data_IF_606430322099
#
_entry.id   IF_606430322099
#
_cell.length_a   1.000
_cell.length_b   1.000
_cell.length_c   1.000
_cell.angle_alpha   90.00
_cell.angle_beta   90.00
_cell.angle_gamma   90.00
#
_symmetry.space_group_name_H-M   'P 1'
#
loop_
_entity.id
_entity.type
_entity.pdbx_description
1 polymer ?
#
# COMPACT_ATOMS: atom_id res chain seq x y z
N UNK A 1 7.19 31.75 26.39
CA UNK A 1 8.26 32.00 25.40
C UNK A 1 8.17 31.30 24.33
N UNK A 2 7.32 31.69 23.30
CA UNK A 2 6.97 31.25 22.24
C UNK A 2 6.95 31.67 21.04
N UNK A 3 8.36 32.46 20.76
CA UNK A 3 8.76 33.65 19.72
C UNK A 3 9.00 32.63 17.96
N UNK A 4 9.29 31.82 18.44
CA UNK A 4 9.13 30.95 17.01
C UNK A 4 7.96 30.56 16.58
N UNK A 5 6.88 30.04 17.14
CA UNK A 5 5.64 30.20 17.10
C UNK A 5 4.96 31.11 16.58
N UNK A 6 5.40 32.40 17.64
CA UNK A 6 4.60 33.59 16.95
C UNK A 6 4.83 34.18 15.56
N UNK A 7 6.45 34.02 15.27
CA UNK A 7 7.33 34.15 13.81
C UNK A 7 6.66 33.54 12.92
N UNK A 8 5.86 32.44 13.22
CA UNK A 8 5.33 31.42 12.06
C UNK A 8 3.94 31.81 11.79
N UNK A 9 3.61 32.35 13.27
CA UNK A 9 1.64 32.58 13.21
C UNK A 9 2.09 34.12 11.81
N UNK A 10 2.66 34.50 11.89
CA UNK A 10 2.50 36.39 11.41
C UNK A 10 3.34 35.92 10.01
N UNK A 11 4.27 35.07 9.47
CA UNK A 11 4.61 34.69 8.28
C UNK A 11 3.40 33.63 7.58
N UNK A 12 2.29 33.31 8.25
CA UNK A 12 1.39 32.32 7.72
C UNK A 12 -0.07 33.76 7.42
N UNK A 13 -0.04 34.24 8.34
CA UNK A 13 -0.63 35.68 8.31
C UNK A 13 -0.01 37.06 8.33
N UNK A 14 0.30 37.40 6.94
CA UNK A 14 1.17 38.89 7.07
C UNK A 14 0.19 39.73 7.10
N UNK A 15 -1.66 39.29 6.88
CA UNK A 15 -2.71 40.65 6.92
C UNK A 15 -3.01 40.36 8.74
N UNK A 16 -2.79 39.85 9.16
CA UNK A 16 -2.97 39.68 10.82
C UNK A 16 -2.17 40.89 11.72
N UNK A 17 -2.41 42.30 11.77
CA UNK A 17 -1.46 42.83 12.84
C UNK A 17 -0.71 42.66 14.25
N UNK A 18 0.55 43.00 14.40
CA UNK A 18 1.20 42.54 15.72
C UNK A 18 0.83 42.28 16.65
N UNK A 19 -0.66 42.32 16.99
CA UNK A 19 -1.43 41.37 18.13
C UNK A 19 -2.22 40.14 17.71
N UNK A 20 -1.28 39.32 17.91
CA UNK A 20 -1.56 37.62 17.75
C UNK A 20 -2.71 37.47 19.15
N UNK A 21 -3.96 37.14 19.01
CA UNK A 21 -4.69 36.53 19.56
C UNK A 21 -3.75 35.31 21.02
N UNK A 22 -4.10 35.33 22.25
CA UNK A 22 -3.40 34.40 22.95
C UNK A 22 -3.64 32.80 23.11
N UNK A 23 -5.01 32.78 23.02
CA UNK A 23 -5.95 31.74 22.49
C UNK A 23 -4.99 30.89 21.22
N UNK A 24 -4.26 31.68 20.41
CA UNK A 24 -4.25 31.12 18.81
C UNK A 24 -2.30 30.69 19.63
N UNK A 25 -1.93 31.18 19.88
CA UNK A 25 -0.31 31.06 20.17
C UNK A 25 -0.74 29.62 21.21
N UNK A 26 -1.55 29.68 22.31
CA UNK A 26 -1.60 28.92 23.34
C UNK A 26 -2.11 27.32 22.42
N UNK A 27 -2.80 27.26 21.69
CA UNK A 27 -2.85 26.00 20.83
C UNK A 27 -2.02 25.78 20.47
N UNK A 28 -1.34 26.45 19.25
CA UNK A 28 -0.21 26.11 18.80
C UNK A 28 0.50 25.14 19.08
N UNK A 29 1.01 26.03 20.77
CA UNK A 29 2.12 25.28 20.81
C UNK A 29 1.37 23.91 21.81
N UNK A 30 0.43 24.01 22.30
CA UNK A 30 -0.45 22.57 22.71
C UNK A 30 -0.40 21.48 21.50
N UNK A 31 -0.53 21.82 20.25
CA UNK A 31 -0.15 21.48 19.60
C UNK A 31 1.06 20.89 18.64
N UNK A 32 1.72 21.69 19.61
CA UNK A 32 3.28 21.54 18.70
C UNK A 32 4.09 20.51 19.95
N UNK A 33 3.75 20.66 20.95
CA UNK A 33 3.75 19.58 22.64
C UNK A 33 3.35 18.09 22.20
N UNK A 34 1.94 18.18 21.73
CA UNK A 34 1.59 16.87 21.19
C UNK A 34 1.77 16.10 20.09
N UNK A 35 2.43 16.84 19.30
CA UNK A 35 2.80 16.33 18.23
C UNK A 35 3.94 15.66 18.35
N UNK A 36 5.31 15.84 19.07
CA UNK A 36 6.26 15.54 19.73
C UNK A 36 6.24 14.36 20.34
N UNK A 37 5.22 14.33 21.19
CA UNK A 37 5.03 12.75 21.82
C UNK A 37 4.08 11.72 20.63
N UNK A 38 3.22 12.08 20.00
CA UNK A 38 2.42 11.69 19.45
C UNK A 38 2.76 11.09 17.87
N UNK A 39 3.84 11.78 17.19
CA UNK A 39 4.26 11.69 15.85
C UNK A 39 5.84 11.68 16.20
N UNK A 40 6.10 10.98 16.82
CA UNK A 40 7.75 11.11 17.40
C UNK A 40 8.72 10.58 16.29
N UNK A 41 8.33 10.22 15.46
CA UNK A 41 9.36 8.92 14.02
C UNK A 41 8.69 9.85 12.91
N UNK A 42 8.58 10.91 12.89
CA UNK A 42 8.43 11.86 11.67
C UNK A 42 9.96 11.96 10.74
N UNK A 43 10.11 12.14 9.59
CA UNK A 43 11.09 11.85 9.15
C UNK A 43 12.39 13.45 8.91
N UNK A 44 13.28 13.56 8.71
CA UNK A 44 14.10 14.38 8.98
C UNK A 44 14.19 15.75 8.31
N UNK A 45 13.36 15.19 6.78
CA UNK A 45 12.67 16.73 6.23
C UNK A 45 11.38 16.59 6.59
N UNK A 46 10.13 16.34 7.04
CA UNK A 46 9.35 16.39 8.05
C UNK A 46 9.62 17.43 9.00
N UNK A 47 10.19 17.05 9.99
CA UNK A 47 10.53 17.06 10.72
C UNK A 47 10.96 19.21 10.75
N UNK A 48 11.78 19.60 9.54
CA UNK A 48 12.04 20.91 9.52
C UNK A 48 10.22 21.44 9.38
N UNK A 49 9.43 21.01 9.12
CA UNK A 49 8.19 21.42 8.47
C UNK A 49 7.01 21.46 9.67
N UNK A 50 7.09 20.86 10.74
CA UNK A 50 6.41 20.67 11.84
C UNK A 50 5.83 21.82 12.91
N UNK A 51 6.53 22.67 13.12
CA UNK A 51 6.11 23.83 13.71
C UNK A 51 5.01 24.50 12.86
N UNK A 52 5.60 24.73 11.34
CA UNK A 52 4.38 25.43 10.63
C UNK A 52 3.28 24.81 10.30
N UNK A 53 3.15 23.24 10.19
CA UNK A 53 2.07 22.49 9.77
C UNK A 53 1.16 22.70 11.33
N UNK A 54 1.78 22.75 12.59
CA UNK A 54 0.87 22.84 13.83
C UNK A 54 0.78 24.33 13.91
N UNK A 55 1.03 25.43 13.45
CA UNK A 55 0.77 26.49 13.12
C UNK A 55 -0.61 26.86 12.47
N UNK A 56 -0.64 25.72 11.36
CA UNK A 56 -1.30 25.85 9.95
C UNK A 56 -2.59 25.69 10.62
N UNK A 57 -2.41 24.29 11.46
CA UNK A 57 -3.66 23.50 11.77
C UNK A 57 -4.52 23.97 12.88
N UNK A 58 -3.82 24.97 13.91
CA UNK A 58 -3.94 26.02 14.65
C UNK A 58 -5.15 27.10 14.30
N UNK A 59 -4.50 27.39 12.67
CA UNK A 59 -5.07 28.47 12.83
C UNK A 59 -6.66 27.96 11.61
N UNK A 60 -6.64 26.65 10.91
CA UNK A 60 -7.54 25.97 10.67
C UNK A 60 -8.36 25.75 11.63
N UNK A 61 -8.14 25.51 12.97
CA UNK A 61 -9.47 25.04 13.53
C UNK A 61 -9.78 26.47 14.42
N UNK A 62 -9.30 27.27 14.52
CA UNK A 62 -10.04 28.38 14.96
C UNK A 62 -9.88 29.76 14.21
N UNK A 63 -10.21 29.20 12.15
CA UNK A 63 -10.48 30.06 11.63
C UNK A 63 -12.02 30.42 11.71
N UNK A 64 -13.22 29.61 12.12
CA UNK A 64 -14.63 30.62 12.28
C UNK A 64 -14.89 30.80 13.61
N UNK A 65 -13.65 31.03 14.71
CA UNK A 65 -13.64 31.30 15.96
C UNK A 65 -13.24 32.45 15.96
N UNK A 66 -12.42 32.65 15.14
CA UNK A 66 -11.58 33.98 15.47
C UNK A 66 -11.23 34.71 14.10
N UNK A 67 -12.33 34.85 12.90
CA UNK A 67 -13.01 35.02 11.71
C UNK A 67 -11.08 35.91 11.19
N UNK A 68 -10.49 34.48 10.66
CA UNK A 68 -9.02 34.95 10.29
C UNK A 68 -9.10 34.76 8.98
N UNK A 69 -8.54 35.41 8.21
CA UNK A 69 -8.05 35.96 6.63
C UNK A 69 -7.98 35.02 6.17
N UNK A 70 -8.02 34.26 4.88
CA UNK A 70 -7.67 33.98 3.88
C UNK A 70 -5.88 33.39 3.61
N UNK A 71 -5.63 32.04 4.07
CA UNK A 71 -4.42 31.45 4.84
C UNK A 71 -3.55 31.23 3.57
N UNK A 72 -2.39 31.84 3.18
CA UNK A 72 -1.45 31.38 1.63
C UNK A 72 -0.13 30.36 2.47
N UNK A 73 -0.24 29.10 2.47
CA UNK A 73 0.62 28.48 2.93
C UNK A 73 2.06 28.65 2.14
N UNK A 74 3.21 29.00 2.58
CA UNK A 74 4.77 29.11 1.67
C UNK A 74 5.23 27.98 2.90
N UNK A 75 4.95 26.99 2.82
CA UNK A 75 5.50 25.66 3.78
C UNK A 75 7.12 25.69 3.72
N UNK A 76 7.69 25.32 4.49
CA UNK A 76 9.61 25.67 4.34
C UNK A 76 9.95 24.07 3.66
N UNK A 77 9.62 23.52 3.45
CA UNK A 77 9.02 21.85 2.34
C UNK A 77 8.52 21.95 1.57
N UNK A 78 9.10 21.19 0.87
CA UNK A 78 8.27 20.58 -0.90
C UNK A 78 6.86 20.34 -0.66
N UNK A 79 5.95 20.86 -1.32
CA UNK A 79 4.46 20.76 -1.18
C UNK A 79 3.91 19.51 -1.20
N UNK A 80 4.47 18.45 -1.59
CA UNK A 80 4.09 17.05 -1.54
C UNK A 80 4.46 16.61 -0.03
N UNK A 81 5.37 16.97 0.02
CA UNK A 81 5.84 16.46 1.57
C UNK A 81 5.31 17.08 3.11
N UNK A 82 5.10 18.12 2.33
CA UNK A 82 3.72 19.12 3.10
C UNK A 82 2.64 19.00 2.89
N UNK A 83 2.05 18.37 2.34
CA UNK A 83 0.83 17.93 2.26
C UNK A 83 0.30 16.54 3.19
N UNK A 84 1.78 15.68 2.70
CA UNK A 84 1.41 14.35 3.49
C UNK A 84 1.74 15.09 5.39
N UNK A 85 2.34 15.49 5.77
CA UNK A 85 2.58 15.67 7.02
C UNK A 85 1.84 16.45 7.65
N UNK A 86 1.07 17.71 7.10
CA UNK A 86 -0.14 18.27 7.24
C UNK A 86 -1.73 17.12 7.94
N UNK A 87 -1.69 16.07 6.58
CA UNK A 87 -2.72 15.30 7.21
C UNK A 87 -2.33 14.17 8.25
N UNK A 88 -1.09 14.16 8.37
CA UNK A 88 -0.53 13.17 9.25
C UNK A 88 -0.91 13.75 10.78
N UNK A 89 -0.13 15.07 11.03
CA UNK A 89 -0.81 16.03 12.01
C UNK A 89 -2.14 16.10 12.32
N UNK A 90 -2.71 16.29 11.72
CA UNK A 90 -3.91 17.03 11.50
C UNK A 90 -5.39 15.76 12.46
N UNK A 91 -4.28 14.64 11.92
CA UNK A 91 -5.44 13.09 11.79
C UNK A 91 -5.30 12.87 13.70
N UNK A 92 -3.73 12.74 14.12
CA UNK A 92 -2.84 12.66 15.30
C UNK A 92 -3.17 13.39 16.39
N UNK A 93 -3.86 15.03 16.04
CA UNK A 93 -3.79 15.83 17.48
C UNK A 93 -5.01 15.93 17.44
N UNK A 94 -5.47 16.05 18.49
CA UNK A 94 -6.75 16.39 19.33
C UNK A 94 -7.43 16.94 18.46
N UNK A 95 -8.95 17.32 18.34
CA UNK A 95 -9.51 18.85 18.14
C UNK A 95 -10.74 18.74 19.30
N UNK A 96 -9.63 19.82 19.90
CA UNK A 96 -10.33 20.00 21.86
C UNK A 96 -10.70 20.82 21.32
N UNK A 97 -11.16 21.59 20.36
CA UNK A 97 -12.39 22.67 19.85
C UNK A 97 -13.83 21.97 20.16
N UNK A 98 -13.84 20.89 19.22
CA UNK A 98 -16.09 20.48 19.45
C UNK A 98 -15.81 19.06 20.34
N UNK A 99 -15.11 18.88 21.78
CA UNK A 99 -15.51 17.88 22.55
C UNK A 99 -16.26 18.96 23.56
N UNK A 100 -17.05 19.93 23.70
CA UNK A 100 -18.31 20.16 24.68
C UNK A 100 -19.55 20.20 23.95
N UNK A 101 -19.97 18.89 23.68
CA UNK A 101 -21.03 18.44 23.97
C UNK A 101 -21.74 17.45 24.63
N UNK A 102 -22.45 17.94 25.35
CA UNK A 102 -23.24 16.53 26.10
C UNK A 102 -23.51 15.28 25.66
N UNK A 103 -22.99 14.26 25.06
CA UNK A 103 -23.67 13.15 25.07
C UNK A 103 -24.56 12.70 25.82
N UNK A 104 -25.96 12.76 25.14
CA UNK A 104 -27.10 12.18 25.50
C UNK A 104 -27.22 10.49 25.33
N UNK A 105 -27.10 9.89 26.74
CA UNK A 105 -27.18 8.33 26.87
C UNK A 105 -25.66 7.87 27.39
N UNK A 106 -25.60 7.77 28.56
CA UNK A 106 -24.95 7.39 29.84
C UNK A 106 -26.00 7.04 30.62
N UNK A 107 -26.51 6.14 31.03
CA UNK A 107 -27.10 5.61 32.51
C UNK A 107 -26.11 6.19 33.51
N UNK A 108 -26.39 7.03 34.79
CA UNK A 108 -25.57 7.05 35.87
C UNK A 108 -25.17 5.91 36.55
N UNK A 109 -24.37 5.33 37.18
CA UNK A 109 -23.94 4.21 38.05
C UNK A 109 -23.64 5.16 39.64
N UNK A 110 -23.94 5.20 39.76
CA UNK A 110 -24.47 5.66 41.81
C UNK A 110 -22.70 5.42 42.41
N UNK A 111 -22.02 6.16 42.92
CA UNK A 111 -21.50 5.85 44.18
C UNK A 111 -21.07 7.57 44.86
N UNK A 112 -22.30 7.29 45.64
CA UNK A 112 -21.76 7.77 47.53
C UNK A 112 -20.30 8.57 47.49
N UNK A 113 -20.72 9.82 47.85
CA UNK A 113 -19.70 10.75 48.62
C UNK A 113 -19.31 9.94 50.16
N UNK A 114 -18.28 10.21 50.59
CA UNK A 114 -17.69 9.99 52.06
C UNK A 114 -16.41 10.36 51.98
N UNK A 115 -16.37 11.79 52.91
CA UNK A 115 -15.28 12.42 53.14
C UNK A 115 -14.17 12.36 53.79
N UNK A 116 -13.14 13.30 53.43
CA UNK A 116 -12.03 13.32 54.34
C UNK A 116 -11.14 12.00 55.07
N UNK A 117 -10.02 11.85 54.46
CA UNK A 117 -8.23 12.46 55.21
C UNK A 117 -7.33 11.72 53.85
N UNK A 118 -6.54 12.87 53.92
CA UNK A 118 -5.06 12.94 53.21
C UNK A 118 -4.17 12.02 54.07
N UNK A 119 -3.28 10.95 53.79
CA UNK A 119 -2.02 12.02 52.71
C UNK A 119 -1.15 10.27 51.91
N UNK A 120 -1.35 11.36 50.37
CA UNK A 120 0.18 10.97 49.88
C UNK A 120 0.72 9.47 50.09
N UNK A 121 0.32 8.57 48.50
CA UNK A 121 1.26 8.26 48.28
C UNK A 121 1.54 7.54 46.77
N UNK A 122 2.80 7.76 46.51
CA UNK A 122 3.16 7.34 45.12
C UNK A 122 2.43 6.51 44.21
N UNK A 123 2.23 6.18 43.26
CA UNK A 123 1.96 4.75 42.88
C UNK A 123 2.82 4.35 42.18
N UNK A 124 4.04 3.47 43.00
CA UNK A 124 5.02 2.38 42.08
C UNK A 124 4.40 1.74 41.57
N UNK A 125 5.01 2.34 40.04
CA UNK A 125 4.57 1.00 39.04
C UNK A 125 5.40 -0.19 39.15
N UNK A 126 4.96 -1.64 39.37
CA UNK A 126 5.29 -3.12 38.97
C UNK A 126 6.03 -2.96 37.75
N UNK A 127 7.20 -3.29 37.68
CA UNK A 127 7.70 -3.82 36.01
C UNK A 127 6.72 -5.61 35.80
N UNK A 128 5.96 -5.74 34.91
CA UNK A 128 5.19 -6.77 34.40
C UNK A 128 6.39 -7.71 34.46
N UNK A 129 6.36 -9.06 35.40
CA UNK A 129 6.96 -9.81 35.19
C UNK A 129 7.26 -10.87 33.79
N UNK A 130 7.95 -11.44 33.44
CA UNK A 130 8.23 -12.17 32.19
C UNK A 130 7.30 -12.88 31.54
N UNK A 131 6.72 -13.64 32.50
CA UNK A 131 5.67 -14.35 31.99
C UNK A 131 3.88 -14.00 31.52
N UNK A 132 3.81 -12.84 32.10
CA UNK A 132 3.13 -12.27 32.40
C UNK A 132 2.61 -11.66 30.43
N UNK A 133 4.05 -10.90 29.96
CA UNK A 133 4.44 -10.46 28.66
C UNK A 133 4.41 -11.34 27.63
N UNK A 134 4.83 -12.71 28.13
CA UNK A 134 5.28 -13.78 26.97
C UNK A 134 3.47 -14.52 26.84
N UNK A 135 2.93 -14.65 27.48
CA UNK A 135 1.43 -15.06 27.52
C UNK A 135 0.92 -14.71 26.34
N UNK A 136 0.55 -13.44 25.66
CA UNK A 136 0.01 -13.09 24.58
C UNK A 136 0.56 -13.98 23.13
N UNK A 137 1.86 -14.61 23.16
CA UNK A 137 2.39 -15.02 22.04
C UNK A 137 2.48 -16.32 22.04
N UNK A 138 1.73 -17.22 23.18
CA UNK A 138 2.04 -18.70 23.30
C UNK A 138 0.65 -19.43 22.42
N UNK A 139 1.02 -19.35 21.22
CA UNK A 139 -0.48 -20.20 20.13
C UNK A 139 0.06 -21.89 20.41
N UNK A 140 -0.74 -22.55 20.82
CA UNK A 140 -0.32 -24.28 20.12
C UNK A 140 -0.53 -25.00 21.71
N UNK A 141 -1.55 -26.42 21.39
CA UNK A 141 -1.46 -27.65 21.51
C UNK A 141 -3.00 -27.95 22.38
N UNK A 142 -3.53 -28.79 21.85
CA UNK A 142 -4.79 -29.52 22.28
C UNK A 142 -5.09 -29.67 23.46
N UNK A 143 -6.74 -29.27 24.00
CA UNK A 143 -7.45 -30.50 24.34
C UNK A 143 -8.67 -29.85 24.95
N UNK A 144 -9.58 -30.75 24.62
CA UNK A 144 -11.11 -30.52 24.77
C UNK A 144 -11.24 -30.65 26.51
N UNK A 145 -12.09 -29.84 26.70
CA UNK A 145 -13.35 -30.19 28.26
C UNK A 145 -13.36 -28.95 28.55
N UNK A 146 -15.50 -28.90 28.69
CA UNK A 146 -16.27 -27.98 29.53
C UNK A 146 -16.04 -26.74 29.02
N UNK A 147 -16.94 -26.20 28.88
CA UNK A 147 -17.75 -24.98 29.38
C UNK A 147 -17.36 -23.62 29.69
N UNK A 148 -18.09 -22.85 28.82
CA UNK A 148 -18.32 -21.10 28.96
C UNK A 148 -16.32 -20.29 28.64
N UNK A 149 -17.23 -19.95 27.35
CA UNK A 149 -15.90 -19.23 26.84
C UNK A 149 -16.51 -17.71 27.04
N UNK A 150 -15.58 -16.62 27.42
CA UNK A 150 -15.45 -15.39 27.25
C UNK A 150 -15.24 -14.81 26.04
N UNK A 151 -16.06 -14.53 25.34
CA UNK A 151 -15.94 -13.53 23.84
C UNK A 151 -14.48 -12.99 24.05
N UNK A 152 -14.24 -13.81 22.93
CA UNK A 152 -12.08 -13.08 22.72
C UNK A 152 -13.12 -11.55 21.32
N UNK A 153 -13.00 -10.56 21.49
CA UNK A 153 -13.12 -9.58 20.59
C UNK A 153 -12.87 -9.96 19.33
N UNK A 154 -13.87 -10.91 18.55
CA UNK A 154 -13.54 -11.20 16.96
C UNK A 154 -14.14 -10.10 16.54
N UNK A 155 -13.34 -9.38 15.58
CA UNK A 155 -13.83 -8.06 14.74
C UNK A 155 -14.93 -7.67 14.47
N UNK A 156 -15.05 -6.45 15.38
CA UNK A 156 -16.73 -5.76 15.26
C UNK A 156 -17.11 -5.91 13.77
N UNK A 157 -18.56 -5.99 13.26
CA UNK A 157 -19.35 -6.09 12.63
C UNK A 157 -19.33 -4.79 12.23
N UNK A 158 -18.24 -4.41 11.52
CA UNK A 158 -18.14 -3.20 10.45
C UNK A 158 -18.12 -4.06 9.33
N UNK A 159 -18.76 -3.26 8.38
CA UNK A 159 -19.04 -3.86 7.16
C UNK A 159 -17.30 -4.51 6.65
N UNK A 160 -16.77 -5.12 6.10
CA UNK A 160 -16.03 -5.55 5.78
C UNK A 160 -15.88 -4.64 4.81
N UNK A 161 -15.22 -3.41 4.72
CA UNK A 161 -13.89 -2.27 3.93
C UNK A 161 -13.13 -3.16 2.97
N UNK A 162 -13.89 -4.12 1.97
CA UNK A 162 -13.05 -4.63 1.00
C UNK A 162 -11.90 -3.97 0.40
N UNK A 163 -11.02 -3.90 0.26
CA UNK A 163 -9.82 -3.41 -0.04
C UNK A 163 -9.95 -2.06 -0.99
N UNK A 164 -10.00 -1.32 -0.22
CA UNK A 164 -10.03 0.12 -0.74
C UNK A 164 -9.31 0.08 -2.51
N UNK A 165 -10.79 0.36 -3.40
CA UNK A 165 -10.42 -0.04 -4.74
C UNK A 165 -9.11 1.33 -5.40
N UNK A 166 -8.54 0.67 -5.04
CA UNK A 166 -6.85 1.60 -5.53
C UNK A 166 -7.12 1.63 -7.28
N UNK A 167 -7.45 0.42 -7.78
CA UNK A 167 -7.05 0.56 -9.17
C UNK A 167 -8.54 0.90 -10.03
N UNK A 168 -9.29 1.39 -9.18
CA UNK A 168 -10.72 2.48 -9.81
C UNK A 168 -11.59 1.40 -11.40
N UNK A 169 -11.39 -0.13 -10.96
CA UNK A 169 -11.61 -1.35 -11.75
C UNK A 169 -13.12 -1.13 -11.42
N UNK A 170 -13.63 -2.02 -12.01
CA UNK A 170 -14.90 -3.11 -11.23
C UNK A 170 -14.42 -4.24 -10.60
N UNK A 171 -15.47 -4.47 -9.62
CA UNK A 171 -15.17 -5.36 -8.24
C UNK A 171 -14.92 -6.65 -9.07
N UNK A 172 -16.14 -7.02 -9.66
CA UNK A 172 -16.09 -8.40 -10.58
C UNK A 172 -14.42 -8.91 -11.70
N UNK A 173 -13.93 -7.81 -12.31
CA UNK A 173 -12.91 -7.97 -12.83
C UNK A 173 -11.75 -8.98 -12.50
N UNK A 174 -11.23 -8.41 -11.31
CA UNK A 174 -10.08 -8.68 -10.82
C UNK A 174 -10.06 -10.36 -10.17
N UNK A 175 -11.26 -10.98 -9.93
CA UNK A 175 -11.44 -12.62 -10.13
C UNK A 175 -12.12 -12.79 -10.56
N UNK A 176 -12.24 -12.14 -11.41
CA UNK A 176 -12.65 -12.84 -13.38
C UNK A 176 -11.22 -13.12 -13.99
N UNK A 177 -10.51 -12.67 -13.90
CA UNK A 177 -8.92 -12.77 -14.56
C UNK A 177 -8.44 -13.63 -13.72
N UNK A 178 -8.51 -13.68 -12.50
CA UNK A 178 -7.72 -15.01 -11.21
C UNK A 178 -8.24 -16.09 -11.53
N UNK A 179 -9.79 -16.28 -11.80
CA UNK A 179 -10.71 -17.50 -12.41
C UNK A 179 -9.74 -18.00 -13.66
N UNK A 180 -9.83 -17.36 -14.52
CA UNK A 180 -9.32 -17.48 -16.04
C UNK A 180 -8.23 -18.14 -15.80
N UNK A 181 -7.17 -17.19 -15.66
CA UNK A 181 -5.84 -17.65 -15.74
C UNK A 181 -5.50 -18.99 -14.39
N UNK A 182 -6.45 -19.14 -13.58
CA UNK A 182 -6.22 -20.07 -12.38
C UNK A 182 -6.53 -21.33 -13.59
N UNK A 183 -7.57 -21.95 -14.50
CA UNK A 183 -8.36 -22.60 -15.52
C UNK A 183 -7.19 -22.86 -16.42
N UNK A 184 -6.47 -21.89 -17.12
CA UNK A 184 -5.76 -22.41 -18.26
C UNK A 184 -3.76 -22.78 -17.25
N UNK A 185 -4.12 -22.46 -15.86
CA UNK A 185 -3.27 -23.21 -15.83
C UNK A 185 -1.89 -22.09 -16.08
N UNK A 186 -2.29 -20.62 -16.53
CA UNK A 186 -1.25 -19.35 -16.26
C UNK A 186 -1.57 -18.45 -15.58
N UNK A 187 -1.68 -18.69 -14.33
CA UNK A 187 -1.66 -17.68 -13.36
C UNK A 187 -0.45 -16.72 -13.30
N UNK A 188 0.37 -17.01 -13.76
CA UNK A 188 1.25 -15.28 -13.79
C UNK A 188 1.24 -14.70 -15.00
N UNK A 189 0.21 -14.60 -15.66
CA UNK A 189 -0.39 -14.01 -16.81
C UNK A 189 -1.22 -13.06 -15.90
N UNK A 190 -2.04 -13.11 -14.70
CA UNK A 190 -3.04 -12.15 -14.43
C UNK A 190 -2.42 -10.94 -14.03
N UNK A 191 -1.13 -10.62 -13.67
CA UNK A 191 -1.06 -8.99 -13.54
C UNK A 191 -0.89 -8.51 -15.15
N UNK A 192 -0.20 -9.30 -15.91
CA UNK A 192 -0.10 -8.12 -17.34
C UNK A 192 -1.67 -8.05 -18.03
N UNK A 193 -2.53 -9.38 -17.36
CA UNK A 193 -3.90 -8.51 -17.59
C UNK A 193 -4.65 -7.71 -16.87
N UNK A 194 -4.28 -7.33 -15.68
CA UNK A 194 -4.64 -6.67 -14.96
C UNK A 194 -4.56 -5.23 -15.19
N UNK A 195 -2.69 -5.25 -15.67
CA UNK A 195 -2.86 -3.80 -16.17
C UNK A 195 -3.28 -3.61 -17.73
N UNK A 196 -3.80 -4.65 -18.84
CA UNK A 196 -4.31 -4.39 -19.47
C UNK A 196 -5.74 -3.74 -19.49
N UNK A 197 -6.24 -4.33 -18.68
CA UNK A 197 -7.46 -3.60 -18.18
C UNK A 197 -7.41 -2.30 -17.23
N UNK A 198 -6.61 -2.00 -16.76
CA UNK A 198 -6.49 -0.77 -15.81
C UNK A 198 -5.90 0.10 -17.57
N UNK A 199 -5.12 -0.16 -18.17
CA UNK A 199 -5.00 0.63 -19.46
C UNK A 199 -6.09 1.13 -20.20
N UNK A 200 -7.01 0.26 -20.19
CA UNK A 200 -7.96 0.36 -21.45
C UNK A 200 -9.57 0.94 -20.31
N UNK A 201 -9.76 0.52 -19.16
CA UNK A 201 -10.69 0.50 -17.79
C UNK A 201 -10.76 2.26 -17.61
N UNK A 202 -9.61 2.36 -17.04
CA UNK A 202 -9.13 3.28 -16.18
C UNK A 202 -8.00 4.21 -16.63
N UNK A 203 -7.96 4.92 -17.69
CA UNK A 203 -6.83 5.27 -18.11
C UNK A 203 -6.53 6.76 -17.32
N UNK A 204 -4.92 6.77 -16.92
CA UNK A 204 -4.65 7.77 -15.62
C UNK A 204 -5.84 7.74 -14.44
N UNK A 205 -6.02 6.45 -13.55
CA UNK A 205 -6.56 6.23 -12.46
C UNK A 205 -7.95 7.10 -12.34
N UNK A 206 -9.16 7.25 -13.31
CA UNK A 206 -10.39 7.34 -13.84
C UNK A 206 -10.71 6.54 -14.40
N UNK A 207 -11.89 6.09 -14.30
CA UNK A 207 -12.97 5.48 -15.29
C UNK A 207 -13.19 6.07 -16.43
N UNK A 208 -13.08 5.09 -17.39
CA UNK A 208 -13.05 6.40 -18.40
C UNK A 208 -14.50 6.54 -19.01
N UNK A 209 -14.44 7.75 -20.04
CA UNK A 209 -15.97 8.08 -20.08
C UNK A 209 -16.10 7.78 -21.65
N UNK A 210 -15.68 6.52 -22.33
CA UNK A 210 -16.02 5.82 -23.71
C UNK A 210 -17.28 5.35 -23.22
N UNK A 211 -18.33 5.38 -24.04
CA UNK A 211 -19.34 4.85 -23.70
C UNK A 211 -19.56 3.63 -23.89
N UNK A 212 -18.71 2.99 -25.09
CA UNK A 212 -18.10 2.23 -25.48
C UNK A 212 -17.53 0.99 -24.85
N UNK A 213 -16.48 1.52 -24.05
CA UNK A 213 -15.71 0.41 -23.68
C UNK A 213 -16.70 0.24 -22.12
N UNK A 214 -17.78 1.21 -21.49
CA UNK A 214 -18.49 0.66 -20.07
C UNK A 214 -19.47 -0.07 -20.65
N UNK A 215 -19.84 -0.46 -21.97
CA UNK A 215 -20.93 -1.40 -22.42
C UNK A 215 -20.42 -2.80 -22.70
N UNK A 216 -18.81 -2.71 -23.07
CA UNK A 216 -18.36 -3.80 -23.19
C UNK A 216 -16.99 -4.70 -22.62
N UNK A 217 -17.22 -4.44 -21.07
CA UNK A 217 -16.50 -4.66 -20.13
C UNK A 217 -16.01 -5.85 -20.10
N UNK A 218 -17.15 -6.58 -20.27
CA UNK A 218 -16.95 -8.50 -20.13
C UNK A 218 -16.22 -8.81 -21.17
N UNK A 219 -16.92 -8.19 -22.60
CA UNK A 219 -16.39 -8.97 -23.39
C UNK A 219 -14.52 -8.45 -23.70
N UNK A 220 -14.48 -6.80 -23.26
CA UNK A 220 -12.49 -6.33 -23.15
C UNK A 220 -12.13 -7.62 -22.48
N UNK A 221 -12.83 -7.63 -21.50
CA UNK A 221 -11.67 -8.38 -20.63
C UNK A 221 -11.72 -10.02 -21.13
N UNK A 222 -12.16 -10.88 -21.87
CA UNK A 222 -11.67 -11.80 -23.06
C UNK A 222 -11.11 -11.39 -24.00
N UNK A 223 -11.09 -10.23 -24.12
CA UNK A 223 -10.56 -9.71 -25.78
C UNK A 223 -9.14 -9.67 -25.01
N UNK A 224 -8.74 -9.00 -24.12
CA UNK A 224 -7.35 -8.79 -23.32
C UNK A 224 -6.75 -10.17 -23.29
N UNK A 225 -7.38 -11.02 -22.30
CA UNK A 225 -6.97 -12.32 -22.47
C UNK A 225 -6.91 -13.11 -23.69
N UNK A 226 -7.37 -12.96 -24.77
CA UNK A 226 -7.26 -13.80 -25.48
C UNK A 226 -5.61 -13.53 -26.46
N UNK A 227 -5.34 -11.84 -26.66
CA UNK A 227 -4.15 -11.28 -27.08
C UNK A 227 -3.58 -11.84 -26.09
N UNK A 228 -2.90 -11.63 -24.86
CA UNK A 228 -1.99 -12.06 -24.21
C UNK A 228 -1.95 -13.79 -24.17
N UNK A 229 -2.82 -14.62 -24.10
CA UNK A 229 -2.73 -15.85 -24.51
C UNK A 229 -1.92 -16.28 -25.35
N UNK A 230 -2.80 -15.50 -26.76
CA UNK A 230 -1.89 -15.49 -28.07
C UNK A 230 -0.39 -15.11 -28.04
N UNK A 231 -0.40 -14.33 -27.40
CA UNK A 231 1.09 -13.87 -27.62
C UNK A 231 1.86 -14.64 -26.95
N UNK A 232 1.78 -15.11 -25.72
CA UNK A 232 2.38 -16.72 -24.64
C UNK A 232 2.45 -17.84 -25.62
N UNK A 233 1.73 -18.10 -26.49
CA UNK A 233 1.36 -18.86 -27.62
C UNK A 233 2.75 -18.76 -28.07
N UNK A 234 2.78 -17.79 -29.35
CA UNK A 234 3.48 -17.22 -30.30
C UNK A 234 4.76 -17.26 -29.81
N UNK A 235 4.85 -16.75 -28.44
CA UNK A 235 6.44 -16.82 -27.53
C UNK A 235 7.27 -18.56 -27.83
N UNK A 236 6.00 -18.90 -27.04
CA UNK A 236 6.09 -20.87 -26.74
C UNK A 236 6.02 -21.89 -28.10
N UNK A 237 5.98 -21.55 -29.03
CA UNK A 237 5.85 -22.07 -30.71
C UNK A 237 6.44 -21.96 -31.88
N UNK A 238 6.37 -20.41 -31.97
CA UNK A 238 6.70 -19.79 -32.72
C UNK A 238 5.45 -19.89 -33.61
N UNK A 239 4.50 -20.15 -33.78
CA UNK A 239 3.53 -20.02 -34.62
C UNK A 239 2.51 -19.10 -34.62
N UNK A 240 1.89 -18.21 -35.56
CA UNK A 240 1.25 -17.08 -35.31
C UNK A 240 -0.39 -18.01 -35.53
N UNK A 241 -1.00 -17.38 -34.93
CA UNK A 241 -2.39 -17.45 -35.00
C UNK A 241 -3.22 -17.63 -35.96
N UNK A 242 -3.26 -19.37 -37.18
CA UNK A 242 -4.35 -19.21 -37.84
C UNK A 242 -5.60 -19.16 -37.63
N UNK A 243 -6.46 -18.32 -38.93
CA UNK A 243 -7.90 -18.37 -38.79
C UNK A 243 -8.68 -19.63 -38.34
N UNK A 244 -7.89 -20.60 -38.62
CA UNK A 244 -8.45 -21.75 -38.08
C UNK A 244 -8.79 -21.96 -36.29
N UNK A 245 -7.27 -21.43 -36.22
CA UNK A 245 -7.13 -21.45 -34.13
C UNK A 245 -8.11 -20.74 -33.74
N UNK A 246 -8.57 -19.10 -34.14
CA UNK A 246 -9.38 -18.25 -33.76
C UNK A 246 -10.46 -18.84 -33.03
N UNK A 247 -11.28 -19.27 -34.02
CA UNK A 247 -12.85 -19.84 -33.92
C UNK A 247 -12.54 -20.69 -32.11
N UNK A 248 -12.02 -21.89 -32.20
CA UNK A 248 -11.93 -22.81 -31.03
C UNK A 248 -10.87 -21.59 -29.82
N UNK A 249 -10.56 -20.81 -29.87
CA UNK A 249 -9.98 -20.14 -28.68
C UNK A 249 -11.27 -19.24 -28.03
N UNK A 250 -11.89 -18.43 -29.00
CA UNK A 250 -12.87 -17.64 -28.59
C UNK A 250 -13.95 -18.29 -28.26
N UNK A 251 -14.54 -19.62 -28.23
CA UNK A 251 -15.16 -20.53 -28.02
C UNK A 251 -14.40 -20.78 -26.35
N UNK A 252 -13.56 -20.88 -26.06
CA UNK A 252 -12.94 -21.36 -24.95
C UNK A 252 -13.07 -19.96 -24.29
N UNK A 253 -12.66 -19.17 -24.78
CA UNK A 253 -12.58 -17.67 -23.93
C UNK A 253 -14.02 -17.39 -23.33
N UNK A 254 -15.53 -17.63 -24.17
CA UNK A 254 -16.60 -17.03 -24.04
C UNK A 254 -17.39 -18.37 -22.98
N UNK A 255 -16.66 -19.51 -22.82
CA UNK A 255 -16.66 -20.13 -21.84
C UNK A 255 -16.17 -20.31 -20.14
N UNK A 256 -14.73 -19.91 -20.41
CA UNK A 256 -14.71 -18.89 -19.42
C UNK A 256 -14.87 -18.00 -18.29
N UNK A 257 -15.80 -16.53 -19.22
CA UNK A 257 -16.43 -15.73 -19.39
C UNK A 257 -17.52 -16.33 -18.39
N UNK A 258 -18.80 -17.27 -18.88
CA UNK A 258 -19.49 -18.09 -18.00
C UNK A 258 -19.36 -18.78 -16.69
N UNK A 259 -18.21 -19.40 -16.98
CA UNK A 259 -17.95 -20.18 -15.77
C UNK A 259 -17.56 -19.09 -14.91
N UNK A 260 -16.97 -18.18 -15.00
CA UNK A 260 -16.58 -17.29 -14.01
C UNK A 260 -17.85 -16.02 -13.62
N UNK A 261 -19.19 -15.81 -14.37
CA UNK A 261 -19.84 -15.41 -13.85
C UNK A 261 -20.13 -16.02 -12.75
N UNK A 262 -20.84 -17.71 -13.14
CA UNK A 262 -21.07 -18.73 -12.07
C UNK A 262 -20.21 -19.06 -10.52
N UNK A 263 -19.18 -18.89 -11.03
CA UNK A 263 -18.09 -18.97 -9.39
C UNK A 263 -17.28 -18.18 -8.77
N UNK A 264 -17.53 -16.65 -9.38
CA UNK A 264 -16.87 -15.75 -8.68
C UNK A 264 -17.89 -15.34 -7.36
N UNK A 265 -17.32 -15.76 -5.86
CA UNK A 265 -18.22 -15.53 -5.19
C UNK A 265 -18.00 -13.55 -5.00
N UNK A 266 -19.23 -13.43 -5.02
CA UNK A 266 -19.71 -11.95 -4.67
C UNK A 266 -19.97 -11.94 -3.25
N UNK A 267 -19.02 -12.45 -2.47
CA UNK A 267 -19.18 -12.38 -0.70
C UNK A 267 -19.11 -10.75 -0.05
N UNK A 268 -20.46 -10.31 -0.03
CA UNK A 268 -20.64 -9.43 0.94
C UNK A 268 -21.33 -8.09 0.03
N UNK A 269 -21.32 -7.92 -1.29
CA UNK A 269 -22.25 -7.29 -1.67
C UNK A 269 -23.16 -7.39 -2.41
N UNK A 270 -24.27 -6.48 -2.58
CA UNK A 270 -25.35 -7.39 -3.81
C UNK A 270 -25.06 -7.42 -4.72
N UNK A 271 -25.95 -8.59 -5.59
CA UNK A 271 -25.56 -9.03 -6.74
C UNK A 271 -25.13 -8.28 -7.86
N UNK A 272 -26.08 -6.80 -7.70
CA UNK A 272 -26.22 -5.86 -8.51
C UNK A 272 -24.99 -4.72 -8.45
N UNK A 273 -24.59 -4.81 -7.47
CA UNK A 273 -22.99 -4.04 -7.13
C UNK A 273 -21.82 -4.87 -7.37
N UNK A 274 -21.71 -5.68 -7.02
CA UNK A 274 -21.12 -7.39 -7.48
C UNK A 274 -20.40 -6.96 -8.78
N UNK A 275 -21.29 -7.38 -9.98
CA UNK A 275 -22.02 -7.28 -11.30
C UNK A 275 -22.27 -5.52 -12.42
N UNK A 276 -21.89 -4.77 -11.38
CA UNK A 276 -21.95 -3.38 -11.92
C UNK A 276 -21.19 -3.67 -13.53
N UNK A 277 -21.71 -3.14 -14.62
CA UNK A 277 -20.82 -2.98 -16.05
C UNK A 277 -20.95 -4.67 -16.56
N UNK A 278 -21.63 -5.71 -16.29
CA UNK A 278 -21.33 -6.92 -16.71
C UNK A 278 -22.41 -6.77 -17.86
N UNK A 279 -21.83 -7.15 -18.53
CA UNK A 279 -23.18 -7.56 -20.06
C UNK A 279 -22.73 -9.38 -20.49
N UNK A 280 -23.69 -9.88 -20.58
CA UNK A 280 -23.64 -11.18 -21.27
C UNK A 280 -22.80 -11.56 -22.56
N UNK A 281 -21.57 -11.81 -22.92
CA UNK A 281 -21.01 -11.78 -24.06
C UNK A 281 -21.41 -12.59 -24.60
N UNK A 282 -22.16 -12.44 -26.06
CA UNK A 282 -21.69 -13.41 -27.10
C UNK A 282 -21.04 -13.64 -28.84
N UNK A 283 -20.88 -13.61 -29.05
CA UNK A 283 -19.44 -14.07 -30.08
C UNK A 283 -19.13 -12.90 -31.19
N UNK A 284 -20.91 -12.07 -31.27
CA UNK A 284 -20.42 -10.70 -31.90
C UNK A 284 -19.47 -9.90 -31.42
N UNK A 285 -20.18 -9.59 -29.75
CA UNK A 285 -19.68 -8.92 -29.07
C UNK A 285 -18.06 -8.85 -28.58
N UNK A 286 -17.68 -10.33 -28.24
CA UNK A 286 -16.13 -10.42 -28.62
C UNK A 286 -15.27 -10.40 -29.85
N UNK A 287 -15.93 -10.41 -31.14
CA UNK A 287 -15.41 -10.27 -32.10
C UNK A 287 -15.22 -8.85 -32.48
N UNK A 288 -15.93 -7.98 -32.16
CA UNK A 288 -15.93 -6.56 -32.05
C UNK A 288 -15.33 -6.33 -31.00
N UNK A 289 -14.85 -6.41 -29.89
CA UNK A 289 -13.93 -6.53 -28.84
C UNK A 289 -12.45 -6.35 -28.93
N UNK A 290 -12.38 -7.95 -29.96
CA UNK A 290 -11.08 -7.85 -30.56
C UNK A 290 -10.15 -7.28 -31.44
N UNK A 291 -11.51 -6.49 -32.25
CA UNK A 291 -11.22 -5.93 -33.43
C UNK A 291 -11.40 -4.48 -33.13
N UNK A 292 -11.64 -3.71 -31.65
CA UNK A 292 -11.77 -2.59 -31.31
C UNK A 292 -10.51 -2.03 -30.33
N UNK A 293 -9.93 -3.86 -29.86
CA UNK A 293 -8.53 -3.65 -29.09
C UNK A 293 -7.47 -3.08 -29.99
N UNK A 294 -7.39 -3.96 -31.04
CA UNK A 294 -6.47 -3.43 -32.44
C UNK A 294 -6.22 -2.32 -32.97
N UNK A 295 -7.64 -1.92 -33.01
CA UNK A 295 -7.57 -0.83 -34.36
C UNK A 295 -7.08 0.64 -32.99
N UNK A 296 -7.86 0.62 -31.92
CA UNK A 296 -7.23 1.20 -30.66
C UNK A 296 -5.63 1.57 -30.40
N UNK A 297 -4.93 0.71 -30.90
CA UNK A 297 -3.52 0.93 -30.27
C UNK A 297 -3.30 0.07 -29.00
N UNK A 298 -4.29 -0.40 -28.17
CA UNK A 298 -4.00 -1.18 -27.03
C UNK A 298 -2.91 -1.46 -26.33
N UNK A 299 -2.62 -2.12 -28.01
CA UNK A 299 -1.33 -3.24 -27.94
C UNK A 299 0.22 -2.51 -28.19
N UNK A 300 -0.03 -1.59 -28.62
CA UNK A 300 1.08 -0.27 -28.31
C UNK A 300 1.82 0.09 -27.34
N UNK A 301 0.87 -0.45 -26.15
CA UNK A 301 1.24 0.29 -24.41
C UNK A 301 2.59 -1.16 -24.41
N UNK A 302 3.11 -0.62 -23.08
CA UNK A 302 4.29 -1.00 -22.56
C UNK A 302 3.44 -2.00 -21.65
N UNK A 303 2.14 -2.46 -21.35
CA UNK A 303 1.89 -3.60 -20.65
C UNK A 303 1.84 -4.90 -21.63
N UNK A 304 1.07 -4.93 -22.65
CA UNK A 304 1.66 -5.87 -23.51
C UNK A 304 2.83 -6.16 -24.26
N UNK A 305 3.56 -5.08 -24.96
CA UNK A 305 4.52 -4.90 -25.73
C UNK A 305 6.16 -5.82 -24.64
N UNK A 306 5.45 -5.56 -23.13
CA UNK A 306 6.71 -6.12 -21.95
C UNK A 306 6.12 -7.33 -21.88
N UNK A 307 5.33 -8.33 -22.30
CA UNK A 307 5.13 -9.33 -21.71
C UNK A 307 6.06 -10.61 -22.14
N UNK A 308 6.91 -10.34 -23.13
CA UNK A 308 8.18 -11.33 -22.95
C UNK A 308 8.96 -10.96 -21.91
N UNK A 309 9.36 -10.21 -21.76
CA UNK A 309 10.28 -9.86 -20.19
C UNK A 309 9.60 -10.50 -19.79
N UNK A 310 8.01 -10.46 -19.35
CA UNK A 310 7.65 -10.68 -17.88
C UNK A 310 7.33 -12.21 -17.71
N UNK A 311 6.84 -12.73 -19.18
CA UNK A 311 7.25 -14.00 -19.32
C UNK A 311 8.57 -14.70 -18.72
N UNK A 312 9.94 -14.05 -19.35
CA UNK A 312 10.87 -14.60 -19.10
C UNK A 312 11.59 -14.63 -17.67
N UNK A 313 11.25 -13.34 -17.10
CA UNK A 313 10.97 -13.07 -15.55
C UNK A 313 10.89 -14.51 -14.70
N UNK A 314 9.17 -14.70 -15.39
CA UNK A 314 8.53 -15.78 -14.53
C UNK A 314 8.78 -17.42 -14.36
N UNK A 315 10.00 -17.27 -15.72
CA UNK A 315 10.22 -18.87 -15.93
C UNK A 315 11.73 -18.83 -14.90
N UNK A 316 12.55 -17.47 -15.43
CA UNK A 316 13.71 -17.46 -14.27
C UNK A 316 13.14 -17.49 -13.01
N UNK A 317 12.29 -17.34 -12.24
CA UNK A 317 12.21 -17.35 -10.79
C UNK A 317 11.64 -18.37 -10.33
N UNK A 318 10.60 -18.83 -11.35
CA UNK A 318 10.06 -20.41 -11.08
C UNK A 318 11.38 -21.70 -11.56
N UNK A 319 11.98 -21.55 -12.44
CA UNK A 319 13.34 -21.92 -12.23
C UNK A 319 14.29 -22.00 -10.92
N UNK A 320 14.25 -21.29 -10.80
CA UNK A 320 15.19 -20.86 -8.84
C UNK A 320 14.36 -21.50 -7.88
N UNK A 321 13.08 -21.75 -7.54
CA UNK A 321 12.31 -22.48 -7.30
C UNK A 321 12.30 -24.00 -6.98
N UNK A 322 13.07 -24.45 -8.70
CA UNK A 322 13.41 -26.15 -8.49
C UNK A 322 14.35 -26.27 -7.78
N UNK A 323 15.20 -25.35 -7.49
CA UNK A 323 16.25 -26.11 -6.46
C UNK A 323 16.18 -26.25 -5.01
N UNK A 324 14.97 -25.61 -4.46
CA UNK A 324 15.11 -25.64 -2.99
C UNK A 324 13.36 -25.40 -2.59
N UNK A 325 13.81 -27.49 -2.33
CA UNK A 325 12.52 -27.75 -1.93
C UNK A 325 11.34 -27.07 -0.66
N UNK A 326 10.03 -27.10 -1.22
CA UNK A 326 8.96 -27.16 -0.03
C UNK A 326 8.86 -26.11 1.03
N UNK A 327 8.74 -25.08 0.59
CA UNK A 327 7.80 -23.73 1.17
C UNK A 327 6.81 -23.63 -0.30
N UNK A 328 5.98 -23.60 0.43
CA UNK A 328 4.91 -22.75 -0.27
C UNK A 328 3.72 -21.63 0.35
N UNK A 329 4.63 -20.68 0.37
CA UNK A 329 4.25 -19.31 1.04
C UNK A 329 4.16 -18.20 -0.43
N UNK A 330 2.70 -17.92 -0.32
CA UNK A 330 2.39 -16.90 -1.73
C UNK A 330 3.27 -15.82 -1.80
N UNK A 331 4.05 -15.64 -2.83
CA UNK A 331 4.73 -14.28 -3.04
C UNK A 331 3.91 -13.16 -2.82
N UNK A 332 3.50 -12.43 -2.13
CA UNK A 332 2.91 -11.09 -1.71
C UNK A 332 3.75 -10.42 -2.78
N UNK A 333 3.43 -9.50 -3.83
CA UNK A 333 4.08 -8.04 -3.96
C UNK A 333 5.00 -7.90 -2.64
N UNK A 334 5.86 -6.94 -2.76
CA UNK A 334 6.74 -6.15 -2.15
C UNK A 334 6.49 -5.36 -0.79
N UNK A 335 6.06 -6.25 0.18
CA UNK A 335 5.48 -5.85 1.50
C UNK A 335 6.38 -5.03 1.69
N UNK A 336 6.37 -3.49 1.46
CA UNK A 336 6.52 -2.38 2.45
C UNK A 336 5.93 -2.42 3.96
N UNK A 337 6.66 -3.03 4.63
CA UNK A 337 5.71 -3.68 6.08
C UNK A 337 7.46 -4.06 6.80
N UNK A 338 7.62 -3.52 8.06
CA UNK A 338 8.34 -3.32 9.36
C UNK A 338 8.97 -5.17 9.78
N UNK A 339 8.86 -6.19 8.55
CA UNK A 339 9.41 -7.51 9.12
C UNK A 339 10.50 -7.83 8.05
N UNK A 340 10.82 -7.01 7.48
CA UNK A 340 11.87 -6.89 6.38
C UNK A 340 13.48 -6.87 7.29
N UNK A 341 13.79 -6.95 8.63
CA UNK A 341 14.31 -6.50 9.54
C UNK A 341 15.01 -8.22 9.49
N UNK A 342 14.78 -9.09 9.15
CA UNK A 342 15.74 -10.82 9.02
C UNK A 342 15.46 -11.35 7.64
N UNK A 343 15.74 -10.52 7.02
CA UNK A 343 15.69 -11.58 5.39
C UNK A 343 17.05 -11.24 5.28
N UNK A 344 17.34 -12.61 4.38
CA UNK A 344 19.18 -13.14 4.11
C UNK A 344 20.08 -11.94 3.36
N UNK A 345 19.13 -11.38 2.28
CA UNK A 345 19.84 -10.68 1.42
C UNK A 345 20.07 -9.01 2.10
N UNK A 346 19.53 -9.07 2.98
CA UNK A 346 20.01 -8.11 4.05
C UNK A 346 21.10 -8.36 5.52
N UNK A 347 21.45 -9.48 5.59
CA UNK A 347 22.03 -9.93 6.39
C UNK A 347 23.50 -9.94 6.02
N UNK A 348 24.48 -8.53 6.44
CA UNK A 348 25.97 -8.68 5.96
C UNK A 348 26.82 -9.07 6.82
N UNK A 349 25.96 -9.44 8.15
CA UNK A 349 26.59 -9.45 9.67
C UNK A 349 26.81 -11.54 9.94
N UNK A 350 25.97 -12.00 9.25
CA UNK A 350 26.06 -13.39 9.17
C UNK A 350 27.70 -13.91 9.15
N UNK A 351 28.00 -15.23 10.46
CA UNK A 351 29.57 -15.69 9.81
C UNK A 351 29.58 -16.31 8.52
N UNK A 352 28.72 -16.17 7.82
CA UNK A 352 29.28 -16.81 6.61
C UNK A 352 29.66 -15.54 5.21
N UNK A 353 29.25 -14.79 5.78
CA UNK A 353 29.08 -13.31 5.02
C UNK A 353 30.73 -12.59 5.58
N UNK A 354 30.57 -12.70 7.29
CA UNK A 354 32.20 -12.38 7.54
C UNK A 354 33.34 -13.13 6.90
N UNK A 355 33.09 -14.20 6.81
CA UNK A 355 33.87 -15.75 6.17
C UNK A 355 34.30 -15.08 4.86
N UNK A 356 33.31 -15.06 3.87
CA UNK A 356 33.16 -14.42 2.45
C UNK A 356 34.28 -12.82 2.71
N UNK A 357 33.73 -12.12 3.06
CA UNK A 357 34.52 -10.50 2.97
C UNK A 357 35.58 -10.79 3.38
N UNK A 358 36.06 -11.54 5.12
CA UNK A 358 37.73 -11.88 5.02
C UNK A 358 38.49 -12.59 3.79
N UNK A 359 38.27 -13.61 3.07
CA UNK A 359 38.37 -13.88 1.97
C UNK A 359 38.84 -12.90 0.89
N UNK A 360 37.81 -12.54 0.42
CA UNK A 360 37.72 -11.33 -0.54
C UNK A 360 38.63 -9.75 -0.29
N UNK A 361 38.55 -9.89 1.14
CA UNK A 361 39.70 -8.38 2.02
C UNK A 361 40.91 -9.15 1.66
N UNK A 362 41.70 -10.23 2.04
CA UNK A 362 42.62 -11.07 1.71
C UNK A 362 43.17 -10.81 0.21
N UNK A 363 42.06 -11.10 -0.65
CA UNK A 363 42.59 -11.59 -1.89
C UNK A 363 42.62 -9.61 -2.58
N UNK A 364 41.95 -9.04 -2.07
CA UNK A 364 42.36 -7.53 -2.69
C UNK A 364 43.71 -6.95 -2.04
N UNK A 365 43.98 -7.13 -0.84
CA UNK A 365 45.45 -6.72 -0.36
C UNK A 365 46.25 -7.48 -1.20
N UNK A 366 46.21 -8.75 -1.17
CA UNK A 366 47.22 -9.50 -2.39
C UNK A 366 47.44 -8.32 -3.67
N UNK A 367 46.63 -7.94 -4.21
CA UNK A 367 46.06 -7.74 -5.82
C UNK A 367 46.95 -6.39 -5.53
N UNK A 368 46.35 -5.53 -4.49
CA UNK A 368 46.85 -3.83 -4.20
C UNK A 368 48.73 -3.98 -3.94
N UNK A 369 49.19 -5.23 -3.45
CA UNK A 369 50.75 -5.56 -3.13
C UNK A 369 51.24 -5.70 -4.12
N UNK A 370 50.91 -6.54 -5.17
CA UNK A 370 51.45 -6.95 -6.40
C UNK A 370 51.30 -5.48 -7.05
N UNK A 371 50.28 -4.69 -7.78
CA UNK A 371 49.92 -3.07 -8.00
C UNK A 371 51.23 -2.37 -7.53
N UNK A 372 51.75 -2.63 -6.19
CA UNK A 372 52.40 -1.46 -5.25
C UNK A 372 54.00 -1.98 -6.01
N UNK A 373 53.99 -3.24 -6.21
CA UNK A 373 55.53 -3.80 -6.28
C UNK A 373 55.47 -3.08 -7.65
N UNK A 374 55.18 -3.99 -8.72
CA UNK A 374 54.69 -3.49 -10.25
C UNK A 374 55.15 -2.01 -10.67
N UNK A 375 54.73 -1.06 -9.47
CA UNK A 375 54.66 0.40 -9.72
C UNK A 375 56.03 0.44 -8.84
N UNK A 376 56.78 -0.02 -8.40
CA UNK A 376 57.64 0.23 -7.28
C UNK A 376 59.09 0.31 -8.19
N UNK A 377 58.87 -1.49 -8.76
CA UNK A 377 60.17 -1.69 -9.52
C UNK A 377 59.80 -1.01 -10.98
N UNK A 378 58.71 -0.19 -11.23
CA UNK A 378 58.89 0.96 -12.90
C UNK A 378 59.68 2.21 -12.08
N UNK A 379 59.88 2.40 -11.05
CA UNK A 379 60.77 3.68 -10.54
C UNK A 379 62.24 3.30 -10.30
N UNK A 380 62.08 2.53 -10.12
CA UNK A 380 63.53 1.90 -9.74
C UNK A 380 65.15 1.38 -10.77
N UNK A 381 64.54 1.78 -12.31
CA UNK A 381 64.91 1.46 -13.48
C UNK A 381 65.35 2.59 -14.03
N UNK A 382 65.45 3.73 -13.67
CA UNK A 382 66.05 5.52 -13.78
C UNK A 382 67.20 5.76 -12.90
N UNK A 383 67.97 4.94 -12.72
CA UNK A 383 69.29 5.41 -11.48
C UNK A 383 70.49 5.13 -12.53
#
# INVERSE_FOLDING_TARGET
>A
MNRSIEQTLLSLMPTHGSALPPSLVELAGSLLAQSRHRASTLKADEEIGRLYACAHIACDRLKISLDLPPIEPRPPIPPRIYKRLYSHLDNILPNTALNRTPGKNGTPRNRQRHGVDSPVRTPHRPTPTKDRSLAQFRTGGNSAANGSVPNTPTKSTGKVAYPSDKSGLHFWIQPTIRLMCRETNQKHLAPTMLAGMEYVVVPGGLRTRDAWVRENLAALCGAVYFFVAQQVRKLATGEDVDRENYVPARKQVLELLAKAREEVDARGLDEDEAWEGWAPVKSKDFDAAVKEVSERGWLDADWYRSLGDVIEAGHVIADSHGRGGDNAGAYKAPVRGADTMFLERYDFLSEKKRRDYRIWKESILRRIDLMEEENGDAMEVDG
#
